data_IF_115280622918
#
_entry.id   IF_115280622918
#
_cell.length_a   1.000
_cell.length_b   1.000
_cell.length_c   1.000
_cell.angle_alpha   90.00
_cell.angle_beta   90.00
_cell.angle_gamma   90.00
#
_symmetry.space_group_name_H-M   'P 1'
#
loop_
_entity.id
_entity.type
_entity.pdbx_description
1 polymer ?
#
# COMPACT_ATOMS: atom_id res chain seq x y z
N UNK A 1 13.39 -4.95 18.97
CA UNK A 1 12.47 -5.91 17.81
C UNK A 1 12.51 -6.71 17.06
N UNK A 2 12.11 -7.61 17.13
CA UNK A 2 12.67 -8.87 15.79
C UNK A 2 11.03 -8.67 14.68
N UNK A 3 11.87 -8.34 13.42
CA UNK A 3 10.41 -7.98 12.23
C UNK A 3 11.03 -9.79 11.20
N UNK A 4 10.17 -9.92 10.83
CA UNK A 4 10.18 -11.06 9.45
C UNK A 4 9.79 -10.04 8.52
N UNK A 5 10.58 -10.17 7.17
CA UNK A 5 10.37 -9.70 6.11
C UNK A 5 10.49 -10.69 4.83
N UNK A 6 9.02 -10.84 4.36
CA UNK A 6 8.52 -11.63 3.29
C UNK A 6 8.53 -9.95 1.97
N UNK A 7 9.12 -11.34 0.55
CA UNK A 7 9.18 -10.14 -0.50
C UNK A 7 7.80 -10.23 -1.03
N UNK A 8 7.56 -11.40 -2.01
CA UNK A 8 6.10 -11.20 -2.62
C UNK A 8 5.73 -12.61 -1.96
N UNK A 9 4.44 -12.29 -1.25
CA UNK A 9 3.23 -13.22 -0.55
C UNK A 9 2.65 -14.17 -1.34
N UNK A 10 2.07 -13.71 -2.71
CA UNK A 10 1.38 -14.76 -3.67
C UNK A 10 -0.18 -15.07 -3.29
N UNK A 11 -0.46 -14.59 -1.60
CA UNK A 11 -1.73 -15.13 -0.95
C UNK A 11 -1.07 -16.69 -0.10
N UNK A 12 0.13 -16.95 -0.21
CA UNK A 12 0.48 -17.67 0.54
C UNK A 12 0.93 -17.30 2.11
N UNK A 13 -0.32 -16.83 2.75
CA UNK A 13 -0.27 -16.85 4.20
C UNK A 13 -0.23 -18.08 4.86
N UNK A 14 -0.49 -18.53 5.03
CA UNK A 14 -0.80 -20.07 5.62
C UNK A 14 0.40 -20.94 5.92
N UNK A 15 1.49 -20.57 4.59
CA UNK A 15 2.96 -20.89 4.41
C UNK A 15 3.58 -20.58 4.84
N UNK A 16 3.54 -19.22 5.22
CA UNK A 16 4.77 -17.56 5.92
C UNK A 16 4.13 -17.88 7.08
N UNK A 17 3.06 -18.25 7.92
CA UNK A 17 2.85 -17.91 9.36
C UNK A 17 3.10 -19.40 9.83
N UNK A 18 2.97 -20.72 9.15
CA UNK A 18 3.55 -21.86 9.80
C UNK A 18 4.96 -21.88 9.32
N UNK A 19 5.67 -21.32 9.03
CA UNK A 19 7.27 -21.29 8.78
C UNK A 19 7.89 -20.06 9.75
N UNK A 20 7.14 -19.13 10.16
CA UNK A 20 7.15 -17.97 11.11
C UNK A 20 7.20 -19.32 12.78
N UNK A 21 5.90 -19.75 12.70
CA UNK A 21 5.77 -20.32 13.85
C UNK A 21 6.77 -21.22 14.49
N UNK A 22 6.99 -21.75 13.39
CA UNK A 22 8.11 -22.62 13.53
C UNK A 22 9.53 -22.09 13.61
N UNK A 23 9.93 -21.24 13.33
CA UNK A 23 11.49 -20.26 13.61
C UNK A 23 11.01 -19.96 15.18
N UNK A 24 9.93 -19.31 15.87
CA UNK A 24 10.04 -18.70 16.92
C UNK A 24 9.94 -20.14 17.94
N UNK A 25 9.47 -21.64 17.42
CA UNK A 25 9.49 -22.43 18.07
C UNK A 25 11.05 -23.13 18.68
N UNK A 26 11.66 -22.87 16.91
CA UNK A 26 13.14 -24.07 17.46
C UNK A 26 14.05 -22.70 17.47
N UNK A 27 13.70 -21.57 17.62
CA UNK A 27 14.23 -20.20 18.53
C UNK A 27 14.53 -19.88 19.67
N UNK A 28 13.56 -20.27 20.42
CA UNK A 28 12.61 -19.96 21.55
C UNK A 28 12.51 -18.17 21.66
N UNK A 29 12.06 -17.80 20.27
CA UNK A 29 12.32 -16.21 19.92
C UNK A 29 10.97 -15.92 19.65
N UNK A 30 10.69 -14.50 19.77
CA UNK A 30 9.19 -14.08 19.18
C UNK A 30 9.55 -13.33 17.93
N UNK A 31 8.63 -13.42 17.19
CA UNK A 31 8.58 -11.98 15.73
C UNK A 31 7.50 -11.15 16.08
N UNK A 32 8.15 -9.73 16.40
CA UNK A 32 7.29 -8.79 16.80
C UNK A 32 5.87 -8.29 15.75
N UNK A 33 6.40 -8.35 14.30
CA UNK A 33 6.39 -8.20 13.12
C UNK A 33 6.18 -8.88 12.02
N UNK A 34 5.42 -8.91 10.99
CA UNK A 34 5.75 -9.44 9.74
C UNK A 34 5.64 -8.20 8.59
N UNK A 35 6.11 -8.00 7.82
CA UNK A 35 6.26 -7.19 6.98
C UNK A 35 6.60 -7.49 5.88
N UNK A 36 5.51 -7.72 4.84
CA UNK A 36 5.07 -8.13 3.40
C UNK A 36 5.72 -6.76 2.23
N UNK A 37 6.45 -7.05 1.01
CA UNK A 37 6.84 -6.24 0.42
C UNK A 37 5.62 -6.15 -0.89
N UNK A 38 4.93 -6.54 -1.01
CA UNK A 38 3.81 -6.65 -2.10
C UNK A 38 3.05 -7.71 -2.58
N UNK A 39 2.59 -7.94 -3.76
CA UNK A 39 2.18 -9.35 -4.69
C UNK A 39 1.25 -9.99 -2.61
N UNK A 40 0.65 -8.87 -2.27
CA UNK A 40 -0.07 -9.81 -0.75
C UNK A 40 -1.30 -10.25 -1.36
N UNK A 41 -2.11 -10.37 -2.12
CA UNK A 41 -2.95 -11.07 -2.92
C UNK A 41 -4.33 -11.13 -2.05
N UNK A 42 -4.89 -9.91 -1.51
CA UNK A 42 -6.21 -9.53 -0.84
C UNK A 42 -7.73 -10.20 -0.82
N UNK A 43 -7.56 -11.40 -1.50
CA UNK A 43 -8.96 -11.70 -2.28
C UNK A 43 -10.07 -12.03 -1.33
N UNK A 44 -10.89 -11.81 -0.83
CA UNK A 44 -11.84 -11.59 0.04
C UNK A 44 -12.94 -12.86 -0.79
N UNK A 45 -13.29 -12.71 -1.89
CA UNK A 45 -14.32 -13.75 -2.40
C UNK A 45 -13.78 -13.57 -4.48
N UNK A 46 -14.94 -14.42 -5.05
CA UNK A 46 -14.58 -14.43 -6.51
C UNK A 46 -14.99 -13.18 -6.94
N UNK A 47 -15.56 -12.20 -6.43
CA UNK A 47 -15.85 -10.74 -7.83
C UNK A 47 -14.46 -10.13 -7.46
N UNK A 48 -13.51 -10.23 -6.26
CA UNK A 48 -12.32 -9.43 -6.29
C UNK A 48 -11.24 -10.05 -6.97
N UNK A 49 -11.34 -11.61 -7.34
CA UNK A 49 -10.22 -12.35 -8.52
C UNK A 49 -10.51 -11.86 -9.61
N UNK A 50 -12.06 -11.11 -9.82
CA UNK A 50 -11.56 -10.49 -11.20
C UNK A 50 -11.07 -9.05 -11.33
N UNK A 51 -10.50 -8.41 -9.90
CA UNK A 51 -9.89 -7.23 -9.92
C UNK A 51 -8.67 -7.87 -9.30
N UNK A 52 -8.08 -9.16 -9.88
CA UNK A 52 -6.44 -9.56 -10.14
C UNK A 52 -6.04 -9.71 -11.10
N UNK A 53 -5.13 -8.89 -11.39
CA UNK A 53 -3.98 -9.24 -12.63
C UNK A 53 -3.21 -9.98 -12.87
N UNK A 54 -3.97 -11.39 -12.48
CA UNK A 54 -3.45 -12.63 -13.28
C UNK A 54 -3.93 -13.66 -14.05
N UNK A 55 -3.26 -13.91 -15.30
CA UNK A 55 -4.40 -14.85 -16.07
C UNK A 55 -4.78 -15.93 -15.55
N UNK A 56 -6.14 -15.87 -15.73
CA UNK A 56 -7.10 -16.27 -15.42
C UNK A 56 -6.92 -18.20 -15.27
N UNK A 57 -5.82 -18.89 -16.04
CA UNK A 57 -5.51 -20.22 -15.37
C UNK A 57 -4.67 -20.09 -14.26
N UNK A 58 -4.39 -18.72 -14.00
CA UNK A 58 -3.43 -18.99 -12.62
C UNK A 58 -3.98 -18.50 -11.30
N UNK A 59 -5.10 -18.11 -11.57
CA UNK A 59 -6.12 -17.84 -10.31
C UNK A 59 -6.32 -18.45 -9.62
N UNK A 60 -6.07 -18.42 -8.39
CA UNK A 60 -6.34 -19.24 -7.12
C UNK A 60 -7.00 -18.44 -5.77
N UNK A 61 -8.08 -19.19 -5.63
CA UNK A 61 -8.24 -18.04 -4.11
C UNK A 61 -7.69 -17.83 -2.63
N UNK A 62 -6.37 -18.72 -2.88
CA UNK A 62 -5.54 -18.77 -1.74
C UNK A 62 -6.17 -19.19 -0.66
N UNK A 63 -5.73 -17.85 0.39
CA UNK A 63 -5.76 -18.61 2.37
C UNK A 63 -6.21 -17.13 2.65
N UNK A 64 -6.58 -16.31 2.26
CA UNK A 64 -6.64 -14.62 2.66
C UNK A 64 -8.29 -14.73 2.78
N UNK A 65 -9.01 -15.05 2.38
CA UNK A 65 -10.45 -14.75 2.74
C UNK A 65 -10.39 -15.58 4.30
N UNK A 66 -10.08 -16.34 4.39
CA UNK A 66 -9.97 -17.70 5.77
C UNK A 66 -9.69 -16.10 6.85
N UNK A 67 -8.62 -15.43 6.28
CA UNK A 67 -8.18 -14.40 7.83
C UNK A 67 -9.15 -13.14 7.88
N UNK A 68 -9.71 -12.78 6.60
CA UNK A 68 -10.74 -11.71 6.27
C UNK A 68 -11.79 -12.07 7.29
N UNK A 69 -12.64 -13.37 6.43
CA UNK A 69 -13.55 -14.19 7.85
C UNK A 69 -13.82 -13.85 9.17
N UNK A 70 -12.60 -14.14 10.05
CA UNK A 70 -11.87 -14.29 11.16
C UNK A 70 -12.00 -15.94 11.38
N UNK A 71 -11.87 -17.20 10.49
CA UNK A 71 -12.20 -17.73 10.38
C UNK A 71 -10.63 -18.71 10.66
N UNK A 72 -9.71 -17.69 10.22
CA UNK A 72 -7.95 -17.87 10.98
C UNK A 72 -7.85 -16.70 11.60
N UNK A 73 -6.51 -16.80 12.23
CA UNK A 73 -6.24 -15.26 12.63
C UNK A 73 -4.89 -15.45 13.14
N UNK A 74 -4.41 -13.97 12.18
CA UNK A 74 -2.84 -13.83 11.81
C UNK A 74 -2.21 -13.61 12.75
N UNK A 75 -1.34 -14.64 13.46
CA UNK A 75 -0.41 -15.00 14.94
C UNK A 75 0.39 -13.97 14.87
N UNK A 76 0.77 -13.17 13.97
CA UNK A 76 1.81 -12.33 13.82
C UNK A 76 1.01 -10.77 13.20
N UNK A 77 1.19 -9.37 14.43
CA UNK A 77 0.99 -8.81 13.36
C UNK A 77 1.58 -8.10 12.07
N UNK A 78 1.00 -8.26 10.74
CA UNK A 78 1.82 -7.98 9.63
C UNK A 78 0.83 -6.96 8.75
N UNK A 79 2.26 -6.36 8.19
CA UNK A 79 1.82 -4.51 7.62
C UNK A 79 2.57 -5.20 6.15
N UNK A 80 1.24 -4.83 5.23
CA UNK A 80 2.27 -5.09 3.62
C UNK A 80 1.73 -3.89 3.00
N UNK A 81 2.61 -3.67 1.82
CA UNK A 81 2.39 -2.49 1.02
C UNK A 81 1.56 -3.60 -0.55
N UNK A 82 1.16 -2.67 -1.74
CA UNK A 82 0.54 -3.41 -2.99
C UNK A 82 1.36 -3.81 -3.97
N UNK A 83 1.61 -4.23 -4.60
CA UNK A 83 2.30 -5.10 -5.61
C UNK A 83 1.75 -4.56 -7.04
N UNK A 84 1.72 -5.78 -8.11
CA UNK A 84 0.87 -5.63 -9.20
C UNK A 84 0.20 -6.96 -9.06
N UNK A 85 -0.11 -7.72 -8.44
CA UNK A 85 -1.10 -8.84 -8.01
C UNK A 85 -1.66 -9.05 -6.94
N UNK A 86 -2.58 -7.70 -7.31
CA UNK A 86 -3.71 -7.35 -5.64
C UNK A 86 -5.11 -7.52 -5.82
N UNK A 87 -5.73 -7.85 -5.26
CA UNK A 87 -7.26 -7.32 -5.24
C UNK A 87 -7.95 -5.68 -5.07
N UNK A 88 -7.11 -5.42 -6.39
CA UNK A 88 -6.88 -3.87 -6.70
C UNK A 88 -8.30 -3.26 -5.84
N UNK A 89 -9.49 -3.88 -6.47
CA UNK A 89 -10.89 -2.76 -5.93
C UNK A 89 -10.55 -2.78 -4.25
N UNK A 90 -10.74 -4.38 -3.50
CA UNK A 90 -10.54 -4.11 -2.06
C UNK A 90 -9.44 -2.90 -1.58
N UNK A 91 -7.83 -3.09 -2.39
CA UNK A 91 -7.08 -2.26 -1.73
C UNK A 91 -7.37 -0.73 -2.02
N UNK A 92 -8.29 -0.09 -3.11
CA UNK A 92 -9.39 1.19 -3.33
C UNK A 92 -9.60 1.37 -2.52
N UNK A 93 -10.79 0.67 -1.48
CA UNK A 93 -11.44 1.01 -0.51
C UNK A 93 -10.70 1.28 0.68
N UNK A 94 -9.41 0.68 0.96
CA UNK A 94 -8.25 1.01 2.00
C UNK A 94 -7.42 2.14 1.24
N UNK A 95 -7.21 2.99 0.50
CA UNK A 95 -6.12 3.70 -0.29
C UNK A 95 -5.14 4.34 0.85
N UNK A 96 -6.14 5.08 2.05
CA UNK A 96 -5.50 5.95 2.78
C UNK A 96 -4.98 4.48 4.20
N UNK A 97 -4.72 3.58 3.71
CA UNK A 97 -3.98 2.59 5.19
C UNK A 97 -5.69 2.14 5.21
N UNK A 98 -5.56 0.74 6.15
CA UNK A 98 -6.86 -0.14 7.48
C UNK A 98 -6.22 -1.39 7.47
N UNK A 99 -6.77 -1.64 8.50
CA UNK A 99 -7.24 -2.89 8.71
C UNK A 99 -7.87 -3.96 7.34
N UNK A 100 -6.86 -4.63 6.59
CA UNK A 100 -7.72 -5.64 5.37
C UNK A 100 -8.12 -7.11 6.23
N UNK A 101 -7.64 -7.10 7.52
CA UNK A 101 -8.75 -8.14 8.07
C UNK A 101 -7.96 -8.00 9.44
N UNK A 102 -8.39 -9.16 10.74
CA UNK A 102 -7.69 -8.36 11.84
C UNK A 102 -6.24 -9.04 12.01
N UNK A 103 -5.86 -7.98 12.47
CA UNK A 103 -3.91 -8.26 12.66
C UNK A 103 -3.34 -8.20 11.68
N UNK A 104 -4.00 -7.72 10.10
CA UNK A 104 -3.38 -7.46 8.98
C UNK A 104 -3.73 -6.47 8.43
N UNK A 105 -2.33 -5.30 8.32
CA UNK A 105 -2.05 -3.88 8.43
C UNK A 105 -2.05 -3.61 6.57
N UNK A 106 -2.90 -2.82 5.74
CA UNK A 106 -2.51 -2.47 4.82
C UNK A 106 -2.40 -0.88 4.59
N UNK A 107 -0.72 -0.49 4.79
CA UNK A 107 -0.17 0.59 4.41
C UNK A 107 -1.16 2.02 3.30
N UNK A 108 -1.49 1.55 2.81
CA UNK A 108 -2.40 2.61 1.72
C UNK A 108 -1.93 2.32 0.42
N UNK A 109 -1.94 3.19 -0.39
CA UNK A 109 -1.04 3.23 -1.42
C UNK A 109 -0.17 4.05 -1.86
N UNK A 110 0.03 4.68 -0.87
CA UNK A 110 1.23 5.64 -0.07
C UNK A 110 1.03 5.80 1.61
N UNK A 111 1.78 5.55 2.56
CA UNK A 111 1.77 5.50 3.80
C UNK A 111 2.93 6.14 4.96
N UNK A 112 2.80 6.33 6.10
CA UNK A 112 3.95 6.22 7.26
C UNK A 112 2.54 5.94 8.15
N UNK A 113 2.97 4.93 9.18
CA UNK A 113 2.37 4.67 10.46
C UNK A 113 3.72 4.49 11.48
N UNK A 114 3.18 4.37 12.61
CA UNK A 114 3.95 4.23 13.47
C UNK A 114 4.20 2.50 14.29
N UNK A 115 5.21 1.66 14.20
CA UNK A 115 4.96 -0.02 15.11
C UNK A 115 5.82 0.34 15.92
N UNK A 116 4.85 0.90 17.50
CA UNK A 116 5.70 1.24 18.36
C UNK A 116 6.10 2.72 18.37
N UNK A 117 7.51 2.71 18.59
CA UNK A 117 8.39 3.75 18.36
C UNK A 117 9.15 3.90 16.93
N UNK A 118 9.09 2.79 15.90
CA UNK A 118 9.42 2.52 15.10
C UNK A 118 8.44 3.57 13.58
N UNK A 119 9.12 3.99 12.79
CA UNK A 119 8.31 4.67 11.83
C UNK A 119 8.19 3.92 10.44
N UNK A 120 7.39 3.21 9.93
CA UNK A 120 7.77 2.24 8.64
C UNK A 120 6.73 3.42 7.77
N UNK A 121 7.70 3.90 6.52
CA UNK A 121 6.91 4.50 5.39
C UNK A 121 6.89 3.34 3.65
N UNK A 122 5.99 3.71 3.38
CA UNK A 122 5.71 2.78 1.94
C UNK A 122 5.18 3.13 0.81
N UNK A 123 5.52 2.91 -0.35
CA UNK A 123 4.85 3.28 -1.64
C UNK A 123 4.53 1.69 -2.00
N UNK A 124 3.14 1.62 -2.38
CA UNK A 124 2.29 0.58 -3.66
C UNK A 124 2.77 0.58 -4.53
N UNK A 125 2.85 -0.50 -5.76
CA UNK A 125 2.34 -1.05 -6.53
C UNK A 125 4.12 -1.01 -7.15
N UNK A 126 3.83 -0.61 -8.64
CA UNK A 126 5.01 -0.64 -9.49
C UNK A 126 5.60 0.43 -10.33
N UNK A 127 5.93 0.70 -11.18
CA UNK A 127 6.45 2.16 -11.56
C UNK A 127 6.43 2.06 -13.02
N UNK A 128 5.48 2.96 -14.15
CA UNK A 128 5.42 2.85 -15.25
C UNK A 128 5.37 4.48 -15.77
N UNK A 129 6.17 4.52 -16.08
CA UNK A 129 6.34 6.36 -16.88
C UNK A 129 4.86 6.78 -17.65
N UNK A 130 4.43 5.83 -18.18
CA UNK A 130 3.44 6.29 -18.99
C UNK A 130 2.00 6.46 -18.01
N UNK A 131 1.80 6.21 -16.88
CA UNK A 131 0.90 6.23 -16.06
C UNK A 131 1.24 7.14 -14.91
N UNK A 132 2.41 7.17 -14.57
CA UNK A 132 3.17 8.11 -13.75
C UNK A 132 2.64 9.35 -13.37
N UNK A 133 1.67 10.49 -14.18
CA UNK A 133 1.93 11.17 -14.12
C UNK A 133 0.17 11.70 -14.51
N UNK A 134 -0.58 10.56 -14.40
CA UNK A 134 -2.03 10.60 -14.27
C UNK A 134 -2.91 10.42 -12.85
N UNK A 135 -4.03 10.62 -12.81
CA UNK A 135 -4.42 10.23 -11.42
C UNK A 135 -5.06 8.98 -11.49
N UNK A 136 -5.86 8.69 -10.39
CA UNK A 136 -6.79 8.00 -9.82
C UNK A 136 -7.70 7.58 -10.84
N UNK A 137 -8.14 7.04 -12.06
CA UNK A 137 -9.22 7.46 -12.91
C UNK A 137 -9.99 5.77 -12.82
N UNK A 138 -9.11 4.83 -12.26
CA UNK A 138 -9.88 3.22 -12.84
C UNK A 138 -10.65 3.12 -12.02
N UNK A 139 -11.89 2.32 -12.34
CA UNK A 139 -12.82 1.69 -11.24
C UNK A 139 -13.49 0.75 -12.30
N UNK A 140 -13.76 -0.76 -10.87
CA UNK A 140 -14.80 -1.94 -11.19
C UNK A 140 -15.72 -1.81 -12.10
N UNK A 141 -16.31 -2.23 -13.17
CA UNK A 141 -15.96 -3.44 -13.20
C UNK A 141 -14.10 -3.22 -14.61
N UNK A 142 -13.17 -3.49 -14.44
CA UNK A 142 -11.62 -2.85 -14.87
C UNK A 142 -11.98 -3.48 -16.42
N UNK A 143 -11.31 -3.18 -16.99
CA UNK A 143 -11.19 -3.05 -18.57
C UNK A 143 -9.25 -3.92 -18.52
N UNK A 144 -8.76 -4.28 -19.67
CA UNK A 144 -7.39 -4.57 -19.43
C UNK A 144 -6.07 -3.89 -19.50
N UNK A 145 -6.49 -2.51 -19.52
CA UNK A 145 -5.53 -1.17 -19.60
C UNK A 145 -6.39 -0.84 -17.84
N UNK A 146 -7.16 -0.84 -17.23
CA UNK A 146 -7.34 -0.13 -16.15
C UNK A 146 -6.99 -1.57 -14.95
N UNK A 147 -7.07 -2.60 -14.77
CA UNK A 147 -6.82 -3.62 -14.53
C UNK A 147 -5.09 -3.50 -14.33
N UNK A 148 -4.22 -3.22 -14.89
CA UNK A 148 -2.76 -2.57 -14.82
C UNK A 148 -2.84 -1.19 -14.56
N UNK A 149 -2.68 -0.56 -14.92
CA UNK A 149 -2.49 1.12 -14.57
C UNK A 149 -3.17 1.33 -12.99
N UNK A 150 -4.15 0.87 -12.17
CA UNK A 150 -4.83 1.34 -10.83
C UNK A 150 -3.64 0.57 -10.02
N UNK A 151 -2.12 -0.42 -10.00
CA UNK A 151 -1.46 -0.42 -9.42
C UNK A 151 -0.16 0.05 -9.89
N UNK A 152 0.19 0.63 -10.84
CA UNK A 152 1.03 1.96 -11.02
C UNK A 152 1.27 2.83 -10.16
N UNK A 153 2.64 3.12 -9.73
CA UNK A 153 2.34 4.42 -9.12
C UNK A 153 2.05 5.57 -9.32
N UNK A 154 1.93 6.70 -8.93
CA UNK A 154 1.49 7.80 -9.56
C UNK A 154 2.46 9.02 -8.39
N UNK A 155 2.77 9.99 -9.43
CA UNK A 155 3.29 11.20 -8.76
C UNK A 155 2.79 11.93 -7.30
N UNK A 156 1.61 12.11 -7.73
CA UNK A 156 0.53 12.43 -6.34
C UNK A 156 1.39 11.75 -5.36
N UNK A 157 1.01 10.28 -5.15
CA UNK A 157 1.30 9.61 -4.35
C UNK A 157 3.01 9.80 -4.09
N UNK A 158 4.13 9.85 -4.54
CA UNK A 158 5.58 10.30 -4.51
C UNK A 158 5.42 11.53 -4.07
N UNK A 159 4.68 12.62 -4.56
CA UNK A 159 5.19 13.76 -3.78
C UNK A 159 4.22 14.44 -2.75
N UNK A 160 3.86 13.43 -1.86
CA UNK A 160 3.05 13.40 -0.47
C UNK A 160 4.21 12.53 0.76
N UNK A 161 5.04 11.62 0.00
CA UNK A 161 6.30 11.14 0.27
C UNK A 161 7.47 11.67 0.43
N UNK A 162 7.53 12.82 -0.79
CA UNK A 162 8.85 13.64 -0.76
C UNK A 162 8.23 14.89 0.39
N UNK A 163 7.40 15.21 0.55
CA UNK A 163 7.04 15.82 2.04
C UNK A 163 7.66 15.52 3.25
N UNK A 164 8.19 14.33 3.24
CA UNK A 164 8.02 13.51 5.08
C UNK A 164 9.39 14.42 5.22
N UNK A 165 9.68 15.05 6.02
CA UNK A 165 10.69 15.62 7.32
C UNK A 165 11.32 14.63 7.70
N UNK A 166 10.72 14.16 9.16
CA UNK A 166 10.99 13.96 9.87
C UNK A 166 11.32 12.20 9.71
N UNK A 167 12.54 11.52 10.41
CA UNK A 167 13.57 10.53 10.35
C UNK A 167 12.38 9.29 9.74
N UNK A 168 12.70 8.39 8.98
CA UNK A 168 12.01 7.21 8.14
C UNK A 168 13.06 5.50 8.81
N UNK A 169 12.34 4.97 9.59
CA UNK A 169 13.33 3.92 10.08
C UNK A 169 13.63 2.67 8.81
N UNK A 170 12.15 2.29 8.12
CA UNK A 170 11.70 1.55 7.58
C UNK A 170 11.30 1.92 6.11
N UNK A 171 11.34 1.54 5.07
CA UNK A 171 10.81 2.16 4.35
C UNK A 171 10.36 0.85 2.79
N UNK A 172 9.48 0.52 2.58
CA UNK A 172 9.19 -0.56 1.61
C UNK A 172 8.72 0.20 0.31
N UNK A 173 8.99 -0.65 -0.87
CA UNK A 173 8.59 -0.83 -2.04
C UNK A 173 8.04 -2.01 -2.88
N UNK A 174 7.17 -1.89 -3.57
CA UNK A 174 7.10 -3.37 -3.95
C UNK A 174 8.67 -3.60 -4.96
N UNK A 175 8.99 -2.60 -6.59
CA UNK A 175 9.23 -2.80 -7.17
C UNK A 175 11.29 -2.25 -6.53
N UNK A 176 12.19 -2.25 -6.99
CA UNK A 176 13.41 -2.00 -6.73
C UNK A 176 13.62 -0.29 -6.61
N UNK A 177 14.23 0.34 -6.23
CA UNK A 177 14.70 1.70 -6.43
C UNK A 177 15.39 1.61 -7.89
N UNK A 178 15.54 2.42 -8.54
CA UNK A 178 16.09 2.16 -9.78
C UNK A 178 18.07 2.87 -9.18
N UNK A 179 18.64 1.82 -9.85
CA UNK A 179 20.47 2.20 -9.98
C UNK A 179 20.84 1.06 -8.31
N UNK A 180 19.77 0.26 -7.68
CA UNK A 180 20.31 -0.10 -6.30
C UNK A 180 20.87 -0.99 -6.61
N UNK A 181 21.12 -1.69 -7.34
CA UNK A 181 22.34 -2.52 -7.93
C UNK A 181 24.11 -1.90 -8.10
N UNK A 182 23.79 -1.01 -8.10
CA UNK A 182 25.15 -0.23 -8.47
C UNK A 182 25.63 -0.31 -6.70
N UNK A 183 25.04 -0.47 -5.74
CA UNK A 183 24.95 -0.74 -4.28
C UNK A 183 25.52 -1.68 -3.43
N UNK A 184 25.16 -2.99 -4.69
CA UNK A 184 25.53 -4.58 -4.06
C UNK A 184 26.49 -5.13 -5.30
N UNK A 185 26.38 -6.56 -5.16
CA UNK A 185 27.10 -7.32 -5.84
C UNK A 185 25.80 -7.67 -6.84
N UNK A 186 26.07 -7.05 -8.21
CA UNK A 186 25.55 -7.20 -9.30
C UNK A 186 25.96 -8.21 -10.44
N UNK A 187 27.29 -8.46 -10.35
CA UNK A 187 27.86 -9.53 -11.02
C UNK A 187 27.09 -11.00 -10.51
N UNK A 188 26.92 -11.18 -9.03
CA UNK A 188 26.84 -12.20 -8.79
C UNK A 188 24.89 -12.33 -9.07
N UNK A 189 24.34 -11.26 -8.89
CA UNK A 189 23.03 -10.94 -9.46
C UNK A 189 23.09 -11.70 -11.04
N UNK A 190 23.99 -10.89 -11.84
CA UNK A 190 23.79 -11.62 -12.86
C UNK A 190 24.43 -13.12 -13.54
N UNK A 191 24.61 -13.55 -12.43
CA UNK A 191 24.98 -15.32 -12.61
C UNK A 191 23.96 -15.83 -12.44
N UNK A 192 22.74 -15.37 -11.28
CA UNK A 192 21.29 -16.16 -10.91
C UNK A 192 20.44 -15.24 -12.19
N UNK A 193 20.43 -14.29 -12.33
CA UNK A 193 18.96 -13.73 -13.47
C UNK A 193 19.93 -12.83 -15.00
N UNK A 194 20.99 -14.17 -15.85
CA UNK A 194 21.45 -12.86 -16.86
C UNK A 194 20.86 -11.93 -17.43
N UNK A 195 19.29 -12.09 -17.77
CA UNK A 195 18.79 -11.12 -18.22
C UNK A 195 18.59 -9.92 -17.98
N UNK A 196 19.06 -9.51 -16.59
CA UNK A 196 19.14 -8.34 -15.82
C UNK A 196 20.16 -7.28 -16.50
N UNK A 197 21.21 -8.09 -17.36
CA UNK A 197 22.22 -7.10 -17.69
C UNK A 197 22.03 -5.83 -18.48
N UNK A 198 21.17 -5.94 -19.33
CA UNK A 198 21.09 -5.12 -20.07
C UNK A 198 20.16 -3.86 -19.42
N UNK A 199 19.21 -4.09 -18.73
CA UNK A 199 18.74 -3.26 -17.57
C UNK A 199 19.53 -2.20 -16.84
N UNK A 200 20.87 -3.16 -15.76
CA UNK A 200 21.07 -2.75 -15.05
C UNK A 200 22.31 -1.89 -16.05
N UNK A 201 22.32 -2.17 -16.96
CA UNK A 201 23.66 -1.25 -17.96
C UNK A 201 22.72 0.22 -18.06
N UNK A 202 21.69 0.06 -18.93
CA UNK A 202 20.86 0.92 -19.54
C UNK A 202 20.33 1.93 -18.21
N UNK A 203 20.47 1.41 -17.06
CA UNK A 203 19.73 1.72 -15.50
C UNK A 203 18.11 2.59 -16.05
N UNK A 204 17.44 0.98 -16.47
CA UNK A 204 16.32 0.83 -16.41
C UNK A 204 15.26 -0.13 -15.51
N UNK A 205 16.22 -0.97 -14.54
CA UNK A 205 15.83 -2.63 -14.14
C UNK A 205 15.46 -1.62 -12.39
N UNK A 206 14.38 -0.92 -12.31
CA UNK A 206 13.51 -0.62 -11.33
C UNK A 206 12.65 0.40 -11.37
N UNK A 207 12.21 0.99 -9.99
CA UNK A 207 11.38 2.44 -10.45
C UNK A 207 12.01 3.51 -9.82
N UNK A 208 12.08 4.56 -10.92
CA UNK A 208 12.27 5.29 -11.02
C UNK A 208 12.05 6.49 -9.05
N UNK A 209 10.91 6.25 -9.22
CA UNK A 209 10.05 6.98 -7.97
C UNK A 209 10.51 6.51 -6.80
N UNK A 210 10.30 5.34 -6.56
CA UNK A 210 11.68 4.77 -5.47
C UNK A 210 13.15 4.70 -5.44
N UNK A 211 13.36 5.46 -6.44
CA UNK A 211 15.02 5.86 -6.24
C UNK A 211 14.78 7.49 -5.68
N UNK A 212 13.83 8.29 -5.94
CA UNK A 212 14.04 9.32 -5.74
C UNK A 212 13.86 9.52 -4.18
N UNK A 213 12.69 8.97 -4.03
CA UNK A 213 12.36 8.82 -2.37
C UNK A 213 13.63 8.19 -1.42
N UNK A 214 14.07 7.73 -2.14
CA UNK A 214 15.25 6.52 -1.33
C UNK A 214 16.60 7.79 -0.92
N UNK A 215 16.75 8.11 -2.16
CA UNK A 215 17.36 9.36 -2.09
C UNK A 215 17.21 10.91 -1.06
N UNK A 216 15.56 11.26 -1.18
CA UNK A 216 15.08 12.09 -0.02
C UNK A 216 15.53 11.34 1.64
N UNK A 217 14.14 10.48 1.20
CA UNK A 217 14.18 9.80 3.19
C UNK A 217 15.28 9.39 3.78
N UNK A 218 16.35 8.81 2.74
CA UNK A 218 17.53 8.25 3.70
C UNK A 218 17.43 6.83 4.35
N UNK A 219 16.17 6.44 4.38
CA UNK A 219 15.90 5.11 5.78
C UNK A 219 16.97 4.34 6.12
N UNK A 220 16.75 4.00 7.51
CA UNK A 220 17.90 2.97 8.29
C UNK A 220 17.60 1.71 7.16
N UNK A 221 16.42 1.30 6.92
CA UNK A 221 16.29 0.27 6.18
C UNK A 221 15.12 0.37 4.84
N UNK A 222 15.51 -0.43 3.71
CA UNK A 222 14.71 -0.22 2.53
C UNK A 222 14.50 -1.50 1.96
N UNK A 223 13.01 -1.92 1.88
CA UNK A 223 12.75 -3.49 1.59
C UNK A 223 11.98 -3.49 0.73
N UNK A 224 12.44 -4.55 -0.61
CA UNK A 224 11.48 -4.47 -1.83
C UNK A 224 11.16 -5.75 -1.96
N UNK A 225 10.81 -6.54 -3.54
CA UNK A 225 10.40 -7.45 -4.01
C UNK A 225 10.18 -7.15 -5.12
N UNK A 226 9.15 -7.83 -6.12
CA UNK A 226 8.81 -8.00 -6.95
C UNK A 226 10.22 -9.09 -8.34
N UNK A 227 11.50 -8.98 -8.19
CA UNK A 227 12.23 -9.48 -9.60
C UNK A 227 12.49 -10.86 -9.10
N UNK A 228 11.53 -11.34 -7.91
CA UNK A 228 12.20 -12.73 -7.63
C UNK A 228 13.12 -12.84 -7.43
N UNK A 229 14.43 -12.63 -6.67
CA UNK A 229 15.74 -13.13 -6.30
C UNK A 229 15.67 -12.26 -5.19
N UNK A 230 16.87 -12.58 -4.04
CA UNK A 230 17.14 -12.09 -3.17
C UNK A 230 18.70 -10.82 -3.59
N UNK A 231 18.45 -9.62 -3.29
CA UNK A 231 19.96 -9.03 -3.31
C UNK A 231 19.69 -8.02 -2.08
N UNK A 232 21.12 -7.66 -1.29
CA UNK A 232 21.28 -6.83 -0.73
C UNK A 232 22.17 -5.91 -1.17
N UNK A 233 21.88 -5.00 -0.56
CA UNK A 233 23.11 -3.41 -0.73
C UNK A 233 23.31 -2.75 -0.17
N UNK A 234 24.18 -1.37 0.02
CA UNK A 234 24.06 -0.56 0.81
C UNK A 234 24.83 0.38 0.71
N UNK A 235 23.72 2.04 0.54
CA UNK A 235 23.54 2.46 0.22
C UNK A 235 23.84 3.89 1.18
N UNK A 236 25.21 4.33 0.73
CA UNK A 236 25.89 5.57 1.34
C UNK A 236 25.71 6.71 0.92
N UNK A 237 24.86 7.29 1.73
CA UNK A 237 24.14 8.70 1.67
C UNK A 237 25.41 10.40 1.21
N UNK A 238 26.23 9.98 0.82
CA UNK A 238 27.45 11.10 0.84
C UNK A 238 28.35 10.63 1.15
N UNK A 239 29.57 11.17 1.33
CA UNK A 239 30.72 10.73 1.84
C UNK A 239 30.46 10.39 3.92
N UNK A 240 30.06 11.28 4.31
CA UNK A 240 29.52 11.00 5.97
C UNK A 240 28.33 11.25 6.31
N UNK A 241 27.89 10.70 5.21
CA UNK A 241 26.26 10.41 5.26
C UNK A 241 25.30 8.73 6.06
N UNK A 242 24.21 9.21 6.41
CA UNK A 242 23.75 7.90 6.92
C UNK A 242 23.80 6.40 5.93
N UNK A 243 23.63 5.55 5.99
CA UNK A 243 23.73 4.23 5.24
C UNK A 243 22.17 3.32 5.18
N UNK A 244 21.92 3.70 4.01
CA UNK A 244 20.25 2.55 4.14
C UNK A 244 20.70 0.98 3.39
N UNK A 245 20.10 0.41 5.31
CA UNK A 245 20.58 -1.20 4.22
C UNK A 245 19.18 -1.69 3.09
N UNK A 246 19.65 -1.93 2.56
CA UNK A 246 18.50 -2.53 1.29
C UNK A 246 18.62 -3.88 1.06
N UNK A 247 17.50 -4.59 1.13
CA UNK A 247 17.08 -6.15 1.16
C UNK A 247 15.56 -5.94 0.19
N UNK A 248 15.99 -7.08 -0.83
CA UNK A 248 14.76 -7.16 -1.47
C UNK A 248 15.02 -9.00 -1.80
N UNK A 249 14.06 -9.57 -1.29
CA UNK A 249 13.42 -10.92 -1.40
C UNK A 249 12.88 -11.56 -2.36
N UNK A 250 12.31 -12.98 -2.54
CA UNK A 250 11.94 -13.83 -3.17
C UNK A 250 10.40 -13.93 -3.08
N UNK A 251 9.72 -14.94 -4.02
CA UNK A 251 8.64 -15.24 -3.51
C UNK A 251 8.10 -16.50 -2.83
N UNK A 252 7.49 -16.77 -2.11
CA UNK A 252 6.96 -17.89 -1.12
C UNK A 252 7.14 -19.45 -1.91
N UNK A 253 8.50 -19.55 -2.55
CA UNK A 253 8.51 -21.16 -3.20
C UNK A 253 9.57 -21.75 -2.87
N UNK A 254 9.32 -23.48 -2.24
CA UNK A 254 10.30 -24.25 -2.12
C UNK A 254 11.39 -23.72 -2.82
N UNK A 255 12.54 -24.13 -1.74
CA UNK A 255 13.91 -23.45 -1.88
C UNK A 255 14.68 -21.93 -1.96
N UNK A 256 13.76 -21.08 -2.28
CA UNK A 256 13.43 -19.95 -2.43
C UNK A 256 14.07 -19.06 -1.10
N UNK A 257 14.97 -17.87 -1.34
CA UNK A 257 15.14 -17.10 -0.04
C UNK A 257 14.09 -15.57 -0.09
N UNK A 258 12.99 -16.15 0.47
CA UNK A 258 11.59 -14.94 0.37
C UNK A 258 10.95 -14.78 1.70
N UNK A 259 12.18 -15.02 2.66
CA UNK A 259 12.04 -14.45 4.22
C UNK A 259 13.37 -14.56 5.04
N UNK A 260 13.94 -13.16 5.20
CA UNK A 260 14.33 -12.72 6.45
C UNK A 260 14.04 -12.11 7.56
N UNK A 261 14.30 -12.75 8.75
CA UNK A 261 14.14 -12.12 10.27
C UNK A 261 15.64 -10.80 10.17
N UNK A 262 15.08 -9.87 10.50
CA UNK A 262 15.70 -8.60 10.91
C UNK A 262 16.04 -8.03 12.21
N UNK A 263 16.72 -7.82 13.15
CA UNK A 263 16.79 -7.02 14.44
C UNK A 263 16.64 -6.01 14.48
N UNK A 264 15.84 -4.98 15.00
CA UNK A 264 15.74 -3.53 14.54
C UNK A 264 15.56 -3.11 16.44
N UNK A 265 16.44 -1.80 16.63
CA UNK A 265 16.17 -1.21 17.23
C UNK A 265 15.30 -0.41 17.66
N UNK A 266 14.44 -0.72 19.03
CA UNK A 266 13.06 -0.43 19.06
C UNK A 266 13.20 -0.22 20.75
N UNK A 267 12.16 0.72 21.18
CA UNK A 267 11.65 0.94 22.40
C UNK A 267 11.01 -0.47 23.48
N UNK A 268 10.54 -0.06 24.53
CA UNK A 268 9.73 -1.79 25.19
C UNK A 268 8.44 -2.16 24.85
N UNK A 269 8.44 -3.48 24.64
CA UNK A 269 6.84 -3.92 23.91
C UNK A 269 5.71 -3.04 25.24
N UNK A 270 4.57 -3.76 24.94
CA UNK A 270 3.88 -4.31 23.77
C UNK A 270 4.34 -2.98 22.46
N UNK A 271 3.88 -3.69 21.35
CA UNK A 271 4.53 -2.97 19.72
C UNK A 271 2.83 -2.81 19.06
N UNK A 272 2.33 -1.60 18.78
CA UNK A 272 0.86 -1.27 18.23
C UNK A 272 1.22 -0.69 17.17
N UNK A 273 0.49 -0.91 15.90
CA UNK A 273 0.32 0.24 14.97
C UNK A 273 -0.32 1.59 15.77
N UNK A 274 0.05 2.78 15.17
CA UNK A 274 -0.38 4.37 15.53
C UNK A 274 -0.37 4.70 14.66
N UNK A 275 -1.34 5.69 14.20
CA UNK A 275 -1.30 6.85 12.46
C UNK A 275 0.17 7.84 13.08
N UNK A 276 1.19 8.31 12.06
CA UNK A 276 2.05 9.34 12.28
C UNK A 276 1.70 10.56 12.26
N UNK A 277 1.62 11.49 12.73
CA UNK A 277 1.21 13.10 12.93
C UNK A 277 1.63 13.64 11.51
N UNK A 278 2.62 13.40 11.17
CA UNK A 278 3.48 14.12 9.87
C UNK A 278 2.44 13.46 8.96
N UNK A 279 2.68 12.60 8.49
CA UNK A 279 1.81 11.51 7.29
C UNK A 279 0.69 11.87 7.42
N UNK A 280 -0.80 11.89 8.44
CA UNK A 280 -1.96 12.17 8.79
C UNK A 280 -2.10 14.57 8.14
N UNK A 281 -0.93 15.18 8.69
CA UNK A 281 -1.05 16.54 7.92
C UNK A 281 -0.65 16.65 6.65
N UNK A 282 0.34 15.77 6.04
CA UNK A 282 0.74 15.68 4.44
C UNK A 282 -0.92 15.31 3.94
N UNK A 283 -1.46 14.13 3.99
CA UNK A 283 -2.97 13.42 3.83
C UNK A 283 -3.26 14.43 4.15
N UNK A 284 -4.09 15.23 4.70
CA UNK A 284 -5.13 16.55 4.95
C UNK A 284 -4.52 17.30 3.93
N UNK A 285 -3.43 18.19 3.86
CA UNK A 285 -3.09 19.07 2.95
C UNK A 285 -3.52 18.37 1.26
N UNK A 286 -3.02 17.34 0.82
CA UNK A 286 -3.20 16.64 -0.18
C UNK A 286 -4.33 16.35 -0.92
N UNK A 287 -5.74 16.57 0.04
CA UNK A 287 -7.02 15.81 -0.33
C UNK A 287 -7.59 16.72 -1.30
N UNK A 288 -7.23 17.99 -0.88
CA UNK A 288 -8.19 19.13 -2.12
C UNK A 288 -7.79 18.58 -3.42
N UNK A 289 -6.45 18.08 -3.67
CA UNK A 289 -5.83 17.82 -5.03
C UNK A 289 -5.90 16.48 -5.29
N UNK A 290 -6.11 15.42 -4.87
CA UNK A 290 -6.72 14.54 -4.69
C UNK A 290 -6.76 13.52 -6.69
N UNK A 291 -6.55 13.38 -7.33
CA UNK A 291 -6.27 13.45 -8.94
C UNK A 291 -6.80 12.20 -9.20
N UNK A 292 -8.38 12.16 -9.67
CA UNK A 292 -9.71 11.05 -10.27
C UNK A 292 -9.37 10.94 -11.55
N UNK A 293 -8.63 11.60 -12.26
CA UNK A 293 -9.18 11.82 -13.91
C UNK A 293 -7.68 11.27 -14.31
N UNK A 294 -7.66 11.04 -15.51
CA UNK A 294 -6.50 10.94 -16.66
C UNK A 294 -5.47 12.21 -16.51
N UNK A 295 -5.95 13.60 -15.66
CA UNK A 295 -5.16 14.47 -15.60
C UNK A 295 -3.96 14.62 -14.52
N UNK A 296 -3.00 14.93 -14.73
CA UNK A 296 -2.24 15.08 -14.13
C UNK A 296 -2.15 16.09 -12.77
N UNK A 297 -2.33 15.55 -11.50
CA UNK A 297 -2.41 16.62 -10.50
C UNK A 297 -1.95 18.10 -10.30
N UNK A 298 -2.29 18.63 -9.85
CA UNK A 298 -1.87 20.53 -9.95
C UNK A 298 -1.29 20.80 -8.39
N UNK A 299 0.35 20.17 -8.46
CA UNK A 299 1.06 19.99 -7.19
C UNK A 299 1.80 21.14 -6.92
N UNK A 300 1.30 22.61 -8.04
CA UNK A 300 1.99 23.55 -7.79
C UNK A 300 1.06 24.93 -6.67
N UNK A 301 0.21 24.64 -6.29
CA UNK A 301 -0.48 25.32 -5.29
C UNK A 301 -0.51 24.33 -3.78
N UNK A 302 0.34 23.51 -3.68
CA UNK A 302 0.47 22.94 -2.45
C UNK A 302 1.64 23.43 -1.79
N UNK A 303 1.91 24.48 -2.28
CA UNK A 303 3.16 25.11 -1.35
C UNK A 303 2.85 26.04 0.04
N UNK A 304 1.90 25.17 0.79
CA UNK A 304 1.52 26.11 2.07
C UNK A 304 2.06 25.49 2.92
N UNK A 305 2.24 25.98 4.74
CA UNK A 305 2.87 25.78 5.34
C UNK A 305 2.28 24.48 6.00
N UNK A 306 2.67 23.57 5.81
CA UNK A 306 2.82 22.25 6.92
C UNK A 306 2.54 22.30 8.26
N UNK A 307 2.95 23.57 8.81
CA UNK A 307 2.88 23.42 10.52
C UNK A 307 1.89 23.72 11.44
N UNK A 308 0.74 24.42 10.33
CA UNK A 308 -0.54 24.76 10.55
C UNK A 308 -1.57 23.42 10.68
N UNK A 309 -0.99 22.71 9.58
CA UNK A 309 -1.94 21.29 9.27
C UNK A 309 -1.74 20.71 10.31
N UNK A 310 -0.11 20.50 10.63
CA UNK A 310 0.62 19.81 11.82
C UNK A 310 -0.16 19.83 13.11
N UNK A 311 -0.30 21.14 13.41
CA UNK A 311 -0.54 21.40 14.86
C UNK A 311 -1.76 21.19 14.81
N UNK A 312 -2.63 21.12 14.19
CA UNK A 312 -4.35 20.78 13.54
C UNK A 312 -4.47 19.58 14.18
N UNK A 313 -3.66 18.75 13.22
CA UNK A 313 -3.71 17.29 13.49
C UNK A 313 -3.10 16.67 14.73
N UNK A 314 -1.92 17.34 15.49
CA UNK A 314 -1.70 16.86 17.25
C UNK A 314 -3.11 17.07 17.68
N UNK A 315 -3.76 17.95 17.84
CA UNK A 315 -4.51 18.15 18.58
C UNK A 315 -5.86 17.32 18.32
N UNK A 316 -6.28 16.50 17.17
CA UNK A 316 -6.88 16.00 17.28
C UNK A 316 -6.58 14.03 17.76
N UNK A 317 -5.41 14.12 17.59
CA UNK A 317 -4.71 13.42 18.00
C UNK A 317 -4.65 12.84 19.45
N UNK A 318 -4.25 13.38 20.51
CA UNK A 318 -4.01 14.07 21.54
C UNK A 318 -5.58 13.93 22.07
N UNK A 319 -7.07 14.80 21.15
CA UNK A 319 -8.32 13.99 21.51
C UNK A 319 -8.66 12.62 21.62
N UNK A 320 -9.10 11.96 20.41
CA UNK A 320 -9.21 10.83 19.68
C UNK A 320 -8.18 9.67 20.26
N UNK A 321 -6.97 9.92 20.31
CA UNK A 321 -5.97 8.96 20.36
C UNK A 321 -5.28 8.87 18.51
N UNK A 322 -4.25 8.07 18.61
CA UNK A 322 -3.30 7.83 17.41
C UNK A 322 -3.61 6.32 16.68
N UNK A 323 -4.46 5.36 17.49
CA UNK A 323 -4.63 3.82 17.15
C UNK A 323 -5.53 4.38 15.90
N UNK A 324 -5.45 3.22 15.00
CA UNK A 324 -6.44 3.26 13.67
C UNK A 324 -7.93 2.76 14.00
N UNK A 325 -8.62 2.59 13.03
CA UNK A 325 -9.90 2.15 13.65
C UNK A 325 -9.89 0.61 13.25
N UNK A 326 -10.89 0.31 13.90
CA UNK A 326 -10.73 -1.47 14.04
C UNK A 326 -11.55 -1.78 13.01
N UNK A 327 -10.93 -3.13 12.72
CA UNK A 327 -11.37 -3.74 11.12
C UNK A 327 -13.14 -3.82 11.47
N UNK A 328 -13.57 -3.88 9.91
CA UNK A 328 -14.63 -4.23 9.59
C UNK A 328 -15.01 -4.84 8.13
N UNK A 329 -15.62 -5.82 8.24
CA UNK A 329 -16.27 -6.47 6.78
C UNK A 329 -17.04 -5.97 5.88
N UNK A 330 -16.93 -5.11 4.67
CA UNK A 330 -17.66 -4.53 3.76
C UNK A 330 -18.11 -5.44 2.30
N UNK A 331 -17.53 -6.72 2.58
CA UNK A 331 -18.14 -7.83 1.39
C UNK A 331 -18.53 -9.04 2.06
N UNK A 332 -19.28 -9.62 1.67
CA UNK A 332 -19.38 -11.58 2.13
C UNK A 332 -17.71 -12.29 1.77
N UNK A 333 -17.72 -13.15 2.10
CA UNK A 333 -16.56 -14.01 2.27
C UNK A 333 -16.88 -14.86 1.12
N UNK A 334 -15.12 -15.34 0.77
CA UNK A 334 -15.93 -16.91 -0.21
C UNK A 334 -16.08 -17.89 1.24
N UNK A 335 -17.13 -18.87 0.47
CA UNK A 335 -17.42 -19.82 1.45
C UNK A 335 -16.99 -21.26 0.04
N UNK A 336 -16.41 -22.18 0.15
CA UNK A 336 -15.83 -22.93 -0.79
C UNK A 336 -17.48 -24.14 -0.62
N UNK A 337 -18.43 -24.00 0.45
CA UNK A 337 -19.33 -25.18 0.23
C UNK A 337 -20.79 -24.41 -0.16
N UNK A 338 -20.64 -23.40 -0.92
CA UNK A 338 -21.74 -22.68 -1.79
C UNK A 338 -21.51 -22.46 -2.94
N UNK A 339 -22.39 -23.54 -3.70
CA UNK A 339 -22.33 -22.57 -5.47
C UNK A 339 -22.55 -21.29 -6.04
N UNK A 340 -21.66 -20.63 -6.54
CA UNK A 340 -21.29 -19.41 -6.58
C UNK A 340 -23.25 -18.99 -6.89
N UNK A 341 -23.39 -18.04 -6.37
CA UNK A 341 -25.00 -17.37 -6.45
C UNK A 341 -24.86 -15.87 -6.91
N UNK A 342 -25.23 -15.88 -8.28
CA UNK A 342 -25.25 -14.23 -8.53
C UNK A 342 -26.22 -13.26 -8.35
N UNK A 343 -26.32 -13.51 -6.84
CA UNK A 343 -27.00 -12.59 -6.06
C UNK A 343 -26.52 -11.30 -6.41
N UNK A 344 -27.27 -10.60 -6.61
CA UNK A 344 -26.95 -8.85 -6.76
C UNK A 344 -26.77 -8.39 -5.15
N UNK A 345 -25.56 -8.26 -4.97
CA UNK A 345 -24.85 -7.82 -4.09
C UNK A 345 -25.48 -6.13 -3.71
N UNK A 346 -26.31 -5.92 -2.47
CA UNK A 346 -26.65 -4.43 -1.98
C UNK A 346 -25.54 -3.60 -2.18
N UNK A 347 -25.88 -2.58 -3.01
CA UNK A 347 -24.56 -1.69 -3.31
C UNK A 347 -23.20 -1.49 -2.37
N UNK A 348 -22.20 -1.42 -2.91
CA UNK A 348 -21.17 -1.13 -2.33
C UNK A 348 -21.15 0.19 -1.88
N UNK A 349 -20.81 -0.36 -0.25
CA UNK A 349 -21.19 0.53 1.11
C UNK A 349 -19.47 0.94 0.98
N UNK A 350 -19.35 2.48 1.43
CA UNK A 350 -17.95 2.75 1.43
C UNK A 350 -17.31 1.91 3.06
N UNK A 351 -16.33 1.69 3.01
CA UNK A 351 -15.19 1.36 3.99
C UNK A 351 -15.29 1.93 4.79
N UNK A 352 -16.35 1.97 6.20
CA UNK A 352 -16.45 2.08 7.38
C UNK A 352 -15.14 2.95 7.97
N UNK A 353 -13.77 2.03 8.15
CA UNK A 353 -12.47 2.81 8.37
C UNK A 353 -12.13 3.58 7.95
N UNK A 354 -12.31 3.73 6.69
CA UNK A 354 -12.11 4.96 5.44
C UNK A 354 -12.72 5.99 5.86
N UNK A 355 -14.30 5.92 5.75
CA UNK A 355 -15.00 6.79 6.38
C UNK A 355 -14.97 7.74 7.80
N UNK A 356 -14.29 6.98 8.87
CA UNK A 356 -13.85 7.49 9.92
C UNK A 356 -12.69 7.86 10.34
N UNK A 357 -11.55 7.60 9.27
CA UNK A 357 -10.32 8.20 8.87
C UNK A 357 -10.28 9.72 8.34
N UNK A 358 -11.75 9.40 7.34
CA UNK A 358 -11.66 10.81 6.54
C UNK A 358 -12.39 11.80 7.76
N UNK A 359 -13.39 11.35 8.41
CA UNK A 359 -13.95 11.79 9.45
C UNK A 359 -13.06 13.17 10.93
N UNK A 360 -11.93 11.69 11.43
CA UNK A 360 -11.02 12.41 12.20
C UNK A 360 -10.18 13.57 11.29
N UNK A 361 -9.99 13.77 10.24
CA UNK A 361 -9.28 14.22 9.05
C UNK A 361 -10.43 15.70 8.88
N UNK A 362 -11.40 15.75 8.81
CA UNK A 362 -12.49 16.97 8.30
C UNK A 362 -12.47 16.66 7.41
N UNK A 363 -12.42 15.31 6.17
CA UNK A 363 -11.98 15.41 4.81
C UNK A 363 -13.80 14.84 3.93
N UNK A 364 -13.57 15.43 2.96
CA UNK A 364 -14.69 14.52 1.93
C UNK A 364 -14.02 13.44 1.66
N UNK A 365 -15.15 12.57 1.39
CA UNK A 365 -14.89 11.01 0.35
C UNK A 365 -14.87 11.26 -1.30
N UNK A 366 -13.72 10.80 -1.34
CA UNK A 366 -13.45 11.13 -2.82
C UNK A 366 -13.31 10.35 -3.56
N UNK A 367 -13.47 8.89 -2.88
CA UNK A 367 -12.82 7.57 -3.89
C UNK A 367 -14.11 7.23 -4.81
N UNK A 368 -15.31 7.31 -4.71
CA UNK A 368 -16.08 7.48 -5.64
C UNK A 368 -16.25 8.57 -7.15
N UNK A 369 -15.64 9.26 -6.84
CA UNK A 369 -15.87 10.83 -7.58
C UNK A 369 -15.66 10.44 -8.89
N UNK A 370 -15.81 9.80 -10.31
CA UNK A 370 -15.83 10.12 -11.60
C UNK A 370 -15.82 11.25 -11.33
N UNK A 371 -15.40 12.62 -11.58
CA UNK A 371 -15.41 13.50 -12.54
C UNK A 371 -16.10 13.41 -13.98
N UNK A 372 -17.18 13.67 -14.26
CA UNK A 372 -17.81 12.96 -15.63
C UNK A 372 -19.82 12.86 -15.05
N UNK A 373 -19.73 12.99 -14.14
CA UNK A 373 -21.00 13.17 -13.68
C UNK A 373 -21.42 14.46 -13.20
N UNK A 374 -21.56 15.84 -13.85
CA UNK A 374 -21.99 16.44 -14.12
C UNK A 374 -23.42 16.74 -13.38
N UNK A 375 -23.96 17.19 -12.17
CA UNK A 375 -24.86 17.42 -11.59
C UNK A 375 -25.67 17.99 -12.85
N UNK A 376 -26.80 17.87 -13.40
CA UNK A 376 -27.86 18.30 -14.48
C UNK A 376 -28.85 17.16 -14.06
N UNK A 377 -29.40 17.45 -12.28
CA UNK A 377 -30.63 17.56 -11.81
C UNK A 377 -30.92 17.69 -10.70
N UNK A 378 -31.12 19.12 -10.74
CA UNK A 378 -32.45 19.96 -9.65
C UNK A 378 -31.69 21.30 -9.48
N UNK A 379 -32.53 21.88 -10.27
CA UNK A 379 -32.75 23.63 -10.24
C UNK A 379 -34.39 23.34 -10.14
N UNK A 380 -35.32 23.96 -9.50
CA UNK A 380 -36.62 24.00 -9.39
C UNK A 380 -36.93 24.73 -11.08
N UNK A 381 -37.18 24.34 -11.61
CA UNK A 381 -38.22 25.27 -12.47
C UNK A 381 -39.33 26.20 -11.95
N UNK A 382 -38.96 27.48 -12.28
CA UNK A 382 -40.18 28.22 -12.34
C UNK A 382 -41.26 28.16 -12.62
N UNK A 383 -42.28 27.69 -11.99
CA UNK A 383 -43.68 28.50 -12.94
C UNK A 383 -43.85 29.46 -12.81
N UNK A 384 -43.89 29.95 -14.09
CA UNK A 384 -44.66 31.35 -14.77
C UNK A 384 -45.39 30.95 -16.02
N UNK A 385 -46.55 30.16 -15.51
CA UNK A 385 -47.62 30.70 -16.73
C UNK A 385 -48.50 31.30 -15.85
N UNK A 386 -49.31 32.52 -16.41
CA UNK A 386 -49.93 33.07 -17.52
C UNK A 386 -51.14 33.31 -17.63
N UNK A 387 -51.64 34.25 -17.03
CA UNK A 387 -53.20 34.99 -16.60
C UNK A 387 -53.82 34.76 -18.07
N UNK A 388 -54.92 34.13 -18.36
CA UNK A 388 -55.77 34.47 -19.79
C UNK A 388 -57.10 35.26 -18.66
N UNK A 389 -57.07 36.07 -19.77
CA UNK A 389 -58.65 37.55 -19.84
C UNK A 389 -58.81 37.05 -20.94
N UNK A 390 -60.54 36.76 -20.35
CA UNK A 390 -61.51 37.32 -21.33
C UNK A 390 -62.89 36.98 -21.03
#
# INVERSE_FOLDING_TARGET
MKIAVEGCMHGELDNVYATLLQFEKSHDTKIDLLICCGDFQAVRNEKDMESLNVPRKYRDMKSFWKYYSGKEIAPIPTIFIGGNHEASNYLWELYYGGWAAPNIYFLGFAGVIKFGNVRIGGLSGIYNARDYHLGHFERPPYNESDIRSIYHVREYDVHKLMQVEEPIDIFLSHDWPLGITDYGNWEELLKRKPFFENEIRERTLGSKAAADILEKLRPSYWFSAHLHCKFSALVQHGEDGPITKFLALDKCLPGRKYLQIVDIESGPSPYEIYYDEEWLAITRKFNSIFPLTKSRADLGNAQLDLQDCRQWVRDRILTRGSKPFEFERTLPCYDPSESVSNSSIPGLGRNPQTLSFLDLLELPYLLDNVVGQSNIADSPASFISGGTSF
#
